data_IF_430114941217
#
_entry.id   IF_430114941217
#
_cell.length_a   1.000
_cell.length_b   1.000
_cell.length_c   1.000
_cell.angle_alpha   90.00
_cell.angle_beta   90.00
_cell.angle_gamma   90.00
#
_symmetry.space_group_name_H-M   'P 1'
#
loop_
_entity.id
_entity.type
_entity.pdbx_description
1 polymer ?
#
# COMPACT_ATOMS: atom_id res chain seq x y z
N UNK A 1 -69.16 8.92 -8.04
CA UNK A 1 -70.01 7.22 -7.82
C UNK A 1 -70.35 7.28 -9.32
N UNK A 2 -69.81 5.84 -10.17
CA UNK A 2 -69.87 4.98 -9.25
C UNK A 2 -68.66 3.84 -9.90
N UNK A 3 -67.62 3.06 -9.44
CA UNK A 3 -67.40 1.99 -9.19
C UNK A 3 -66.49 1.27 -10.97
N UNK A 4 -65.78 1.66 -11.05
CA UNK A 4 -64.78 0.17 -10.74
C UNK A 4 -64.74 -1.21 -12.00
N UNK A 5 -63.50 -1.16 -12.35
CA UNK A 5 -63.14 -2.69 -12.76
C UNK A 5 -63.71 -3.33 -13.91
N UNK A 6 -63.05 -4.22 -14.67
CA UNK A 6 -62.43 -4.98 -14.68
C UNK A 6 -61.43 -5.70 -16.30
N UNK A 7 -60.04 -5.91 -15.95
CA UNK A 7 -59.23 -6.45 -16.98
C UNK A 7 -59.65 -7.41 -17.32
N UNK A 8 -59.74 -7.94 -18.68
CA UNK A 8 -59.39 -9.86 -18.61
C UNK A 8 -59.03 -9.74 -20.44
N UNK A 9 -58.40 -10.73 -20.77
CA UNK A 9 -58.29 -11.58 -21.87
C UNK A 9 -57.80 -11.35 -23.17
N UNK A 10 -56.62 -11.40 -23.46
CA UNK A 10 -55.82 -12.25 -24.60
C UNK A 10 -56.30 -13.37 -24.47
N UNK A 11 -56.85 -13.75 -25.83
CA UNK A 11 -56.43 -15.02 -26.37
C UNK A 11 -57.39 -14.95 -27.97
N UNK A 12 -55.98 -15.18 -29.15
CA UNK A 12 -56.17 -15.76 -30.32
C UNK A 12 -54.84 -16.59 -30.44
N UNK A 13 -54.31 -17.33 -30.63
CA UNK A 13 -53.67 -18.48 -30.88
C UNK A 13 -52.94 -18.11 -32.46
N UNK A 14 -52.04 -18.51 -32.81
CA UNK A 14 -51.62 -19.76 -34.01
C UNK A 14 -50.63 -20.18 -33.68
N UNK A 15 -50.19 -21.28 -32.91
CA UNK A 15 -48.73 -22.08 -32.69
C UNK A 15 -48.66 -23.02 -34.09
N UNK A 16 -47.71 -23.10 -34.56
CA UNK A 16 -47.57 -24.49 -35.25
C UNK A 16 -46.24 -24.88 -34.53
N UNK A 17 -46.18 -26.36 -34.28
CA UNK A 17 -45.24 -26.61 -33.79
C UNK A 17 -43.92 -27.35 -34.55
N UNK A 18 -42.82 -27.08 -34.17
CA UNK A 18 -42.16 -27.71 -34.25
C UNK A 18 -40.53 -28.49 -33.11
N UNK A 19 -40.64 -29.45 -32.73
CA UNK A 19 -39.75 -30.61 -32.29
C UNK A 19 -39.06 -30.29 -31.35
N UNK A 20 -39.38 -30.49 -29.82
CA UNK A 20 -38.82 -30.82 -28.80
C UNK A 20 -37.77 -32.02 -28.87
N UNK A 21 -36.76 -31.95 -29.29
CA UNK A 21 -35.70 -32.81 -28.57
C UNK A 21 -34.26 -32.68 -28.19
N UNK A 22 -33.88 -32.46 -26.89
CA UNK A 22 -32.56 -32.86 -26.24
C UNK A 22 -32.28 -31.59 -25.24
N UNK A 23 -33.13 -31.77 -24.07
CA UNK A 23 -32.62 -31.31 -22.53
C UNK A 23 -31.15 -31.23 -23.09
N UNK A 24 -30.26 -30.03 -22.20
CA UNK A 24 -28.83 -29.93 -21.77
C UNK A 24 -29.25 -28.33 -21.54
N UNK A 25 -29.20 -28.35 -20.17
CA UNK A 25 -29.21 -26.84 -18.93
C UNK A 25 -27.73 -26.86 -18.89
N UNK A 26 -27.23 -25.90 -19.22
CA UNK A 26 -25.96 -25.63 -18.86
C UNK A 26 -26.08 -24.09 -18.55
N UNK A 27 -26.34 -23.96 -17.50
CA UNK A 27 -26.13 -22.64 -16.29
C UNK A 27 -24.77 -22.62 -16.07
N UNK A 28 -23.81 -21.60 -17.00
CA UNK A 28 -22.33 -21.28 -16.23
C UNK A 28 -22.30 -20.00 -16.27
N UNK A 29 -22.28 -19.81 -14.98
CA UNK A 29 -21.98 -18.83 -13.83
C UNK A 29 -20.53 -18.87 -14.06
N UNK A 30 -19.69 -17.58 -14.72
CA UNK A 30 -18.34 -17.59 -14.46
C UNK A 30 -18.16 -16.07 -13.53
N UNK A 31 -18.44 -16.24 -12.43
CA UNK A 31 -18.35 -14.70 -11.00
C UNK A 31 -16.97 -14.94 -11.14
N UNK A 32 -16.00 -14.25 -11.93
CA UNK A 32 -14.96 -13.86 -11.02
C UNK A 32 -13.98 -12.10 -11.53
N UNK A 33 -14.11 -11.35 -11.05
CA UNK A 33 -13.43 -10.44 -10.19
C UNK A 33 -14.05 -9.94 -9.22
N UNK A 34 -13.62 -11.31 -8.29
CA UNK A 34 -12.58 -10.74 -6.95
C UNK A 34 -11.15 -10.21 -7.23
N UNK A 35 -11.69 -8.68 -7.11
CA UNK A 35 -10.31 -7.57 -6.92
C UNK A 35 -9.66 -8.30 -6.03
N UNK A 36 -8.14 -8.78 -6.80
CA UNK A 36 -7.15 -9.65 -5.58
C UNK A 36 -6.48 -8.35 -5.11
N UNK A 37 -7.14 -7.32 -4.08
CA UNK A 37 -6.04 -6.59 -3.01
C UNK A 37 -5.82 -8.15 -2.36
N UNK A 38 -4.19 -8.59 -3.06
CA UNK A 38 -3.24 -8.52 -2.46
C UNK A 38 -2.81 -7.30 -1.87
N UNK A 39 -3.33 -7.80 -0.60
CA UNK A 39 -2.64 -6.53 0.72
C UNK A 39 -0.83 -7.25 -0.12
N UNK A 40 -0.30 -6.65 -1.21
CA UNK A 40 1.06 -6.86 -1.09
C UNK A 40 1.52 -6.70 0.38
N UNK A 41 1.98 -7.60 0.68
CA UNK A 41 2.46 -7.03 1.94
C UNK A 41 3.93 -6.41 2.12
N UNK A 42 3.32 -5.22 2.50
CA UNK A 42 3.99 -3.87 2.09
C UNK A 42 5.40 -4.20 3.13
N UNK A 43 6.79 -4.33 2.01
CA UNK A 43 7.92 -4.46 2.53
C UNK A 43 8.09 -3.71 4.29
N UNK A 44 8.58 -4.17 5.29
CA UNK A 44 8.47 -3.05 6.20
C UNK A 44 9.35 -1.97 6.04
N UNK A 45 9.49 -1.07 6.22
CA UNK A 45 10.33 0.08 5.77
C UNK A 45 11.23 0.27 7.26
N UNK A 46 11.03 -0.47 7.76
CA UNK A 46 12.24 -0.39 9.20
C UNK A 46 13.34 -0.14 8.94
N UNK A 47 14.28 -0.06 9.18
CA UNK A 47 16.00 -0.02 8.98
C UNK A 47 16.55 1.50 9.16
N UNK A 48 17.71 0.97 8.35
CA UNK A 48 18.91 2.55 8.18
C UNK A 48 18.66 2.76 6.51
N UNK A 49 18.16 4.07 6.53
CA UNK A 49 17.77 4.73 5.08
C UNK A 49 19.44 5.68 4.56
N UNK A 50 20.13 5.55 3.75
CA UNK A 50 21.44 6.49 3.47
C UNK A 50 21.22 7.62 2.14
N UNK A 51 21.41 8.26 1.64
CA UNK A 51 21.35 8.87 0.09
C UNK A 51 22.64 7.53 -0.47
N UNK A 52 23.76 7.29 0.13
CA UNK A 52 24.63 6.25 0.03
C UNK A 52 24.57 5.34 1.33
N UNK A 53 25.25 4.38 0.93
CA UNK A 53 25.31 3.62 2.22
C UNK A 53 26.75 3.79 3.00
N UNK A 54 27.57 4.16 2.19
CA UNK A 54 28.75 4.71 3.00
C UNK A 54 28.67 6.16 3.33
N UNK A 55 27.31 6.86 3.45
CA UNK A 55 27.50 8.08 4.17
C UNK A 55 27.11 8.29 5.36
N UNK A 56 28.09 9.08 6.60
CA UNK A 56 27.58 8.80 7.68
C UNK A 56 26.89 9.23 8.51
N UNK A 57 25.40 9.24 7.67
CA UNK A 57 24.45 10.27 8.29
C UNK A 57 23.19 9.54 7.27
N UNK A 58 22.07 9.57 8.06
CA UNK A 58 21.36 8.99 7.30
C UNK A 58 19.53 9.05 7.92
N UNK A 59 18.68 8.56 8.10
CA UNK A 59 17.42 8.18 8.56
C UNK A 59 17.78 6.84 9.22
N UNK A 60 16.68 7.09 10.39
CA UNK A 60 16.44 5.66 11.38
C UNK A 60 15.22 5.28 10.99
N UNK A 61 14.21 4.34 10.08
CA UNK A 61 12.72 4.31 10.96
C UNK A 61 12.70 2.99 11.31
N UNK A 62 12.08 3.54 12.81
CA UNK A 62 11.29 2.05 13.25
C UNK A 62 9.84 2.29 13.55
N UNK A 63 9.67 0.78 13.23
CA UNK A 63 8.27 0.90 12.95
C UNK A 63 7.51 1.15 14.96
N UNK A 64 6.58 1.72 15.00
CA UNK A 64 5.98 2.50 16.16
C UNK A 64 4.67 1.59 16.09
N UNK A 65 3.76 1.37 15.24
CA UNK A 65 2.91 1.06 14.89
C UNK A 65 2.55 0.01 13.43
N UNK A 66 1.42 -1.07 13.24
CA UNK A 66 0.98 -1.53 12.34
C UNK A 66 1.02 -0.11 11.23
N UNK A 67 0.68 0.57 11.40
CA UNK A 67 0.73 1.83 10.27
C UNK A 67 1.74 3.11 10.26
N UNK A 68 2.19 3.36 11.32
CA UNK A 68 3.20 4.45 11.78
C UNK A 68 4.40 4.04 12.07
N UNK A 69 5.21 4.74 11.70
CA UNK A 69 6.71 4.69 11.90
C UNK A 69 6.80 5.58 12.43
N UNK A 70 8.56 5.73 13.50
CA UNK A 70 9.36 6.79 14.07
C UNK A 70 10.67 6.94 13.28
N UNK A 71 10.85 8.35 12.93
CA UNK A 71 11.81 8.36 11.97
C UNK A 71 12.54 9.37 12.78
N UNK A 72 13.93 9.05 13.21
CA UNK A 72 15.46 9.51 13.51
C UNK A 72 16.00 10.14 12.39
N UNK A 73 16.85 11.14 12.68
CA UNK A 73 18.12 11.78 11.69
C UNK A 73 19.22 10.92 12.21
N UNK A 74 20.22 10.23 11.85
CA UNK A 74 20.97 9.23 12.09
C UNK A 74 22.18 10.68 11.62
N UNK A 75 23.05 10.45 12.85
CA UNK A 75 24.27 11.31 11.86
C UNK A 75 25.85 10.35 13.23
N UNK A 76 27.22 11.01 12.84
CA UNK A 76 28.05 10.27 13.38
C UNK A 76 28.07 9.57 14.68
N UNK A 77 27.74 9.99 15.16
CA UNK A 77 27.82 9.29 16.94
C UNK A 77 26.46 8.98 17.58
N UNK A 78 25.32 9.51 16.90
CA UNK A 78 23.88 8.76 17.70
C UNK A 78 22.80 9.38 16.64
N UNK A 79 21.62 8.73 16.86
CA UNK A 79 20.83 9.46 16.23
C UNK A 79 20.11 10.45 16.98
N UNK A 80 19.11 11.32 16.56
CA UNK A 80 18.74 12.24 17.81
C UNK A 80 18.05 11.40 18.80
N UNK A 81 18.68 12.22 20.12
CA UNK A 81 17.86 10.85 21.13
C UNK A 81 17.29 11.93 21.60
N UNK A 82 16.71 12.93 21.59
CA UNK A 82 15.96 13.66 22.29
C UNK A 82 14.33 14.03 21.89
N UNK A 83 14.69 14.14 20.21
CA UNK A 83 13.42 14.50 19.37
C UNK A 83 13.63 13.52 17.86
N UNK A 84 12.44 12.54 18.24
CA UNK A 84 12.13 12.29 16.69
C UNK A 84 11.84 12.86 15.74
N UNK A 85 12.74 12.72 14.59
CA UNK A 85 12.42 14.15 13.63
C UNK A 85 10.84 13.86 13.10
N UNK A 86 10.34 12.27 13.00
CA UNK A 86 8.60 12.43 13.20
C UNK A 86 8.21 11.21 14.17
N UNK A 87 7.57 11.42 14.68
CA UNK A 87 7.62 10.11 16.31
C UNK A 87 6.62 9.77 15.80
N UNK A 88 5.33 9.48 15.23
CA UNK A 88 4.43 9.02 14.49
C UNK A 88 4.20 9.47 13.48
N UNK A 89 5.05 8.82 12.24
CA UNK A 89 4.30 9.64 10.78
C UNK A 89 4.14 8.20 10.25
N UNK A 90 2.66 8.47 9.64
CA UNK A 90 2.21 7.61 8.06
C UNK A 90 3.18 8.41 6.88
N UNK A 91 3.96 7.21 6.87
CA UNK A 91 4.76 7.36 5.64
C UNK A 91 4.31 7.00 4.08
N UNK A 92 3.46 6.23 4.43
CA UNK A 92 2.18 5.68 3.18
C UNK A 92 1.09 6.63 3.37
N UNK A 93 1.22 7.12 2.20
CA UNK A 93 0.33 8.28 1.80
C UNK A 93 0.58 9.88 2.21
N UNK A 94 1.33 9.92 2.98
CA UNK A 94 1.61 11.26 3.59
C UNK A 94 2.81 11.60 2.44
N UNK A 95 2.02 13.07 1.81
CA UNK A 95 2.74 13.47 0.85
C UNK A 95 4.18 14.37 0.87
N UNK A 96 4.47 14.05 2.09
CA UNK A 96 6.02 14.23 2.31
C UNK A 96 7.19 13.25 2.14
N UNK A 97 6.72 12.14 1.81
CA UNK A 97 7.04 10.91 1.66
C UNK A 97 7.07 10.20 0.18
N UNK A 98 7.37 9.66 -0.82
CA UNK A 98 7.28 8.97 -2.01
C UNK A 98 8.00 7.55 -2.08
N UNK A 99 7.44 6.39 -1.20
CA UNK A 99 7.80 5.40 -1.68
C UNK A 99 7.77 5.01 -2.80
N UNK A 100 8.61 4.32 -3.04
CA UNK A 100 9.49 4.55 -4.66
C UNK A 100 9.31 3.23 -4.96
N UNK A 101 10.32 2.34 -3.98
CA UNK A 101 10.08 0.47 -4.36
C UNK A 101 10.46 0.53 -2.30
N UNK A 102 10.45 -0.76 -2.12
CA UNK A 102 10.70 -2.00 -1.24
C UNK A 102 12.31 -1.11 -0.37
N UNK A 103 13.23 -0.45 -1.09
CA UNK A 103 14.44 -0.35 -0.41
C UNK A 103 14.73 1.07 -1.17
N UNK A 104 13.98 1.91 -1.97
CA UNK A 104 14.37 3.27 -2.30
C UNK A 104 12.80 4.00 -1.64
N UNK A 105 13.17 5.10 -0.42
CA UNK A 105 12.37 6.25 -0.03
C UNK A 105 12.61 7.28 -0.55
N UNK A 106 11.94 8.08 -1.31
CA UNK A 106 12.08 9.44 -1.38
C UNK A 106 11.65 10.58 0.01
N UNK A 107 12.08 11.40 0.42
CA UNK A 107 11.19 12.45 1.67
C UNK A 107 11.63 13.63 1.08
N UNK A 108 10.70 14.31 0.89
CA UNK A 108 10.65 15.99 0.59
C UNK A 108 11.38 17.10 1.10
N UNK A 109 12.05 17.52 0.03
CA UNK A 109 12.73 18.79 0.44
C UNK A 109 12.24 19.62 1.39
N UNK A 110 12.43 20.69 2.48
CA UNK A 110 12.28 21.49 2.94
C UNK A 110 12.21 23.11 2.29
N UNK A 111 13.20 23.19 1.20
CA UNK A 111 13.53 23.96 0.40
C UNK A 111 13.05 24.09 -0.57
N UNK A 112 12.84 22.87 -1.34
CA UNK A 112 11.78 22.84 -2.54
C UNK A 112 10.48 21.42 -2.27
N UNK A 113 9.72 21.95 -2.15
CA UNK A 113 8.31 20.87 -1.57
C UNK A 113 7.88 20.11 -3.16
N UNK A 114 9.07 20.83 -4.50
CA UNK A 114 8.31 19.73 -5.95
C UNK A 114 9.41 18.85 -6.09
N UNK A 115 10.69 18.72 -4.93
CA UNK A 115 11.39 17.83 -4.91
C UNK A 115 11.74 17.26 -3.57
N UNK A 116 12.39 15.55 -4.11
CA UNK A 116 12.58 14.39 -3.30
C UNK A 116 14.03 14.37 -2.62
N UNK A 117 14.70 14.22 -1.49
CA UNK A 117 15.82 13.79 -1.70
C UNK A 117 15.55 12.28 -1.23
N UNK A 118 16.14 11.12 -2.20
CA UNK A 118 16.31 9.94 -2.45
C UNK A 118 17.22 9.10 -1.48
N UNK A 119 16.15 8.26 -0.54
CA UNK A 119 17.33 7.44 0.36
C UNK A 119 17.10 6.29 -0.14
N UNK A 120 17.95 5.37 0.09
CA UNK A 120 18.11 3.82 0.21
C UNK A 120 18.43 3.12 1.36
N UNK A 121 17.70 1.68 1.29
CA UNK A 121 17.73 0.81 2.26
C UNK A 121 18.84 0.60 2.77
N UNK A 122 19.74 0.36 3.44
CA UNK A 122 21.19 -0.50 3.71
C UNK A 122 20.97 -1.66 4.54
N UNK A 123 21.91 -2.37 4.33
CA UNK A 123 22.11 -3.46 5.18
C UNK A 123 22.61 -3.01 6.58
N UNK A 124 22.12 -3.68 7.35
CA UNK A 124 22.68 -3.23 8.90
C UNK A 124 24.26 -3.49 8.85
N UNK A 125 25.03 -2.38 9.12
CA UNK A 125 26.42 -2.80 9.50
C UNK A 125 27.16 -3.98 10.38
N UNK A 126 28.17 -4.31 9.66
CA UNK A 126 28.43 -5.69 10.67
C UNK A 126 28.96 -5.53 12.15
N UNK A 127 28.48 -6.15 12.67
CA UNK A 127 28.98 -6.55 14.43
C UNK A 127 30.51 -5.39 14.29
N UNK A 128 31.54 -5.96 13.60
CA UNK A 128 32.83 -5.60 13.41
C UNK A 128 32.78 -4.39 13.70
N UNK A 129 32.00 -3.57 12.65
CA UNK A 129 31.96 -2.09 12.69
C UNK A 129 31.41 -1.39 13.62
N UNK A 130 30.94 -1.94 14.72
CA UNK A 130 29.52 -1.64 15.52
C UNK A 130 31.11 -1.60 16.79
N UNK A 131 31.87 -1.75 16.74
CA UNK A 131 32.86 -1.71 18.04
C UNK A 131 33.00 -0.43 18.73
N UNK A 132 33.01 -0.23 20.10
CA UNK A 132 33.29 1.20 20.47
C UNK A 132 34.46 1.36 20.40
N UNK A 133 34.79 2.63 19.67
CA UNK A 133 36.06 3.51 19.89
C UNK A 133 36.49 3.46 20.69
N UNK A 134 36.93 2.82 21.97
CA UNK A 134 38.06 2.57 22.74
C UNK A 134 38.44 4.31 22.92
N UNK A 135 38.16 4.61 24.01
CA UNK A 135 38.52 6.38 24.53
C UNK A 135 40.01 6.35 25.03
#
# INVERSE_FOLDING_TARGET
MERSAIRDSQDKRARPRIALRFIGVTTLALAVLAGSHAAQAQSDLSGTWKRSCVDRFGLQIDRATETLYAIRFCGLRRCSADEEWTPRSAILGDPKYKVISPSELGVRRTDDQTQYFLFRHCPPEPEWQREPRAR
#
